data_IF_306235836586
#
_entry.id   IF_306235836586
#
_cell.length_a   1.000
_cell.length_b   1.000
_cell.length_c   1.000
_cell.angle_alpha   90.00
_cell.angle_beta   90.00
_cell.angle_gamma   90.00
#
_symmetry.space_group_name_H-M   'P 1'
#
loop_
_entity.id
_entity.type
_entity.pdbx_description
1 polymer ?
#
# COMPACT_ATOMS: atom_id res chain seq x y z
N UNK A 1 1.91 -24.57 10.35
CA UNK A 1 0.72 -23.43 9.54
C UNK A 1 0.01 -22.80 10.05
N UNK A 2 -0.81 -23.02 10.91
CA UNK A 2 -1.66 -21.74 11.69
C UNK A 2 -0.92 -19.86 12.01
N UNK A 3 0.15 -20.72 12.30
CA UNK A 3 1.20 -19.79 12.66
C UNK A 3 1.74 -18.79 12.13
N UNK A 4 2.42 -18.83 10.65
CA UNK A 4 2.48 -18.35 9.60
C UNK A 4 1.73 -17.45 9.27
N UNK A 5 0.17 -18.14 9.00
CA UNK A 5 -0.59 -17.56 8.09
C UNK A 5 -1.44 -16.35 9.04
N UNK A 6 -1.28 -16.69 10.27
CA UNK A 6 -1.49 -15.55 11.53
C UNK A 6 -0.62 -14.26 10.95
N UNK A 7 0.08 -14.43 11.23
CA UNK A 7 1.78 -13.52 10.77
C UNK A 7 1.61 -12.99 9.88
N UNK A 8 0.88 -13.32 8.67
CA UNK A 8 1.00 -12.85 7.08
C UNK A 8 -0.15 -11.80 7.45
N UNK A 9 -1.52 -12.60 7.81
CA UNK A 9 -2.69 -11.61 8.10
C UNK A 9 -2.77 -10.68 8.99
N UNK A 10 -1.58 -10.41 9.97
CA UNK A 10 -1.07 -9.70 10.86
C UNK A 10 -0.43 -8.82 10.18
N UNK A 11 0.47 -8.67 9.02
CA UNK A 11 1.35 -8.04 8.42
C UNK A 11 0.67 -7.13 7.72
N UNK A 12 -0.56 -8.28 6.76
CA UNK A 12 -1.54 -7.13 5.71
C UNK A 12 -2.17 -6.18 6.29
N UNK A 13 -2.87 -6.64 7.43
CA UNK A 13 -3.55 -5.94 8.53
C UNK A 13 -3.00 -4.22 9.18
N UNK A 14 -1.53 -5.14 9.07
CA UNK A 14 -1.11 -3.32 9.48
C UNK A 14 -0.70 -2.79 8.64
N UNK A 15 -0.41 -3.05 7.01
CA UNK A 15 -0.38 -2.72 5.99
C UNK A 15 -1.53 -1.45 5.77
N UNK A 16 -2.56 -2.18 5.91
CA UNK A 16 -3.68 -1.51 5.86
C UNK A 16 -4.25 -0.53 6.76
N UNK A 17 -4.04 -0.94 8.13
CA UNK A 17 -4.77 0.30 9.11
C UNK A 17 -3.79 1.00 8.82
N UNK A 18 -2.53 1.14 8.83
CA UNK A 18 -1.40 2.31 8.55
C UNK A 18 -1.35 3.52 7.60
N UNK A 19 -1.94 2.60 6.50
CA UNK A 19 -2.46 3.45 5.07
C UNK A 19 -4.09 4.41 5.16
N UNK A 20 -4.97 3.88 5.98
CA UNK A 20 -5.94 4.32 6.93
C UNK A 20 -6.06 5.69 6.61
N UNK A 21 -5.27 6.66 7.63
CA UNK A 21 -5.31 8.07 7.61
C UNK A 21 -4.52 8.99 6.68
N UNK A 22 -3.79 8.12 5.74
CA UNK A 22 -3.62 8.84 4.54
C UNK A 22 -4.41 8.96 3.56
N UNK A 23 -5.52 7.45 3.15
CA UNK A 23 -6.54 7.60 2.24
C UNK A 23 -7.59 8.37 2.89
N UNK A 24 -7.83 8.88 4.01
CA UNK A 24 -9.18 9.44 4.80
C UNK A 24 -8.52 11.51 4.36
N UNK A 25 -7.88 11.14 4.73
CA UNK A 25 -6.91 12.74 5.00
C UNK A 25 -6.73 13.02 3.19
N UNK A 26 -6.10 12.34 2.39
CA UNK A 26 -6.62 12.98 1.22
C UNK A 26 -7.46 12.85 0.65
N UNK A 27 -8.62 12.26 0.49
CA UNK A 27 -9.89 12.17 0.22
C UNK A 27 -10.75 13.54 0.61
N UNK A 28 -10.54 13.76 1.75
CA UNK A 28 -10.70 15.04 2.37
C UNK A 28 -10.45 16.53 1.82
N UNK A 29 -9.04 16.03 1.44
CA UNK A 29 -8.33 17.68 0.67
C UNK A 29 -9.05 17.38 -0.21
N UNK A 30 -8.98 16.70 -1.14
CA UNK A 30 -9.78 16.52 -3.04
C UNK A 30 -11.12 17.17 -2.48
N UNK A 31 -11.82 16.95 -1.86
CA UNK A 31 -13.51 16.72 -1.74
C UNK A 31 -13.53 18.40 -1.13
N UNK A 32 -13.18 18.99 -0.25
CA UNK A 32 -13.22 20.13 0.95
C UNK A 32 -12.74 21.69 -0.49
N UNK A 33 -11.46 20.95 -0.97
CA UNK A 33 -10.32 21.88 -1.83
C UNK A 33 -11.66 22.28 -3.18
N UNK A 34 -12.13 21.20 -3.76
CA UNK A 34 -13.26 21.09 -4.90
C UNK A 34 -14.61 21.79 -4.70
N UNK A 35 -14.86 21.66 -3.54
CA UNK A 35 -16.02 22.44 -3.26
C UNK A 35 -15.69 24.21 -2.95
N UNK A 36 -14.71 24.12 -1.99
CA UNK A 36 -14.15 25.44 -1.47
C UNK A 36 -13.99 26.04 -2.98
N UNK A 37 -13.25 25.14 -3.85
CA UNK A 37 -12.70 26.10 -5.51
C UNK A 37 -14.21 26.79 -6.27
N UNK A 38 -14.97 26.39 -6.23
CA UNK A 38 -16.61 26.44 -6.80
C UNK A 38 -17.20 27.77 -6.41
N UNK A 39 -16.47 28.57 -4.55
CA UNK A 39 -16.56 29.72 -4.21
C UNK A 39 -15.87 30.55 -4.54
N UNK A 40 -14.30 29.95 -5.47
CA UNK A 40 -13.70 31.28 -6.05
C UNK A 40 -12.30 31.43 -4.85
N UNK A 41 -12.30 30.26 -4.54
CA UNK A 41 -10.72 29.98 -3.36
C UNK A 41 -9.84 29.37 -4.44
N UNK A 42 -8.35 29.99 -4.17
CA UNK A 42 -7.35 29.12 -4.65
C UNK A 42 -7.23 27.96 -3.85
N UNK A 43 -7.67 26.62 -4.45
CA UNK A 43 -7.46 25.25 -3.45
C UNK A 43 -6.71 24.37 -4.25
N UNK A 44 -5.87 24.57 -5.24
CA UNK A 44 -5.07 24.21 -6.20
C UNK A 44 -4.24 23.40 -5.08
N UNK A 45 -3.28 23.92 -4.37
CA UNK A 45 -2.87 23.19 -3.68
C UNK A 45 -3.49 22.27 -2.59
N UNK A 46 -4.58 21.62 -2.29
CA UNK A 46 -4.95 21.01 -1.27
C UNK A 46 -5.55 20.08 -1.77
N UNK A 47 -5.72 20.43 -3.38
CA UNK A 47 -6.17 19.11 -3.93
C UNK A 47 -5.23 18.55 -4.72
N UNK A 48 -4.30 19.19 -5.09
CA UNK A 48 -2.91 18.40 -5.13
C UNK A 48 -2.02 17.40 -4.53
N UNK A 49 -2.29 18.20 -3.24
CA UNK A 49 -1.75 17.48 -1.85
C UNK A 49 -2.54 16.32 -1.72
N UNK A 50 -3.91 16.02 -1.98
CA UNK A 50 -4.80 14.77 -1.95
C UNK A 50 -4.46 13.98 -3.02
N UNK A 51 -4.63 14.63 -3.96
CA UNK A 51 -3.64 13.10 -5.06
C UNK A 51 -2.02 12.62 -4.82
N UNK A 52 -1.49 13.72 -4.61
CA UNK A 52 0.00 13.30 -3.94
C UNK A 52 -0.07 12.31 -3.04
N UNK A 53 -1.07 12.25 -2.65
CA UNK A 53 -1.29 11.30 -1.11
C UNK A 53 -1.67 10.03 -1.13
N UNK A 54 -2.50 9.82 -2.66
CA UNK A 54 -3.08 9.06 -3.23
C UNK A 54 -2.05 8.04 -4.24
N UNK A 55 -1.42 8.85 -4.84
CA UNK A 55 0.28 8.24 -5.20
C UNK A 55 1.14 7.11 -4.48
N UNK A 56 1.30 8.32 -2.84
CA UNK A 56 2.16 7.34 -1.76
C UNK A 56 1.45 5.91 -1.20
N UNK A 57 0.26 5.59 -1.68
CA UNK A 57 -0.21 4.28 -1.27
C UNK A 57 0.33 3.09 -1.76
N UNK A 58 0.96 2.88 -2.90
CA UNK A 58 1.36 1.63 -3.12
C UNK A 58 3.14 1.42 -1.86
N UNK A 59 3.48 2.99 -1.66
CA UNK A 59 4.62 3.00 -1.21
C UNK A 59 4.60 2.88 0.39
N UNK A 60 3.58 3.32 0.72
CA UNK A 60 2.81 3.29 2.62
C UNK A 60 2.44 2.14 2.59
N UNK A 61 1.51 0.87 2.01
CA UNK A 61 0.76 -0.05 1.81
C UNK A 61 2.49 -0.63 2.12
N UNK A 62 3.36 -0.81 1.28
CA UNK A 62 4.69 -1.60 1.15
C UNK A 62 5.39 -1.49 2.02
N UNK A 63 5.33 -0.19 2.91
CA UNK A 63 6.49 0.06 4.03
C UNK A 63 6.12 -0.49 5.13
N UNK A 64 4.16 -0.34 5.31
CA UNK A 64 3.86 -0.90 6.72
C UNK A 64 3.55 -2.65 6.58
N UNK A 65 3.34 -3.37 5.39
CA UNK A 65 3.18 -4.47 5.49
C UNK A 65 4.67 -5.35 5.54
N UNK A 66 6.35 -4.86 5.32
CA UNK A 66 7.52 -5.21 5.44
C UNK A 66 7.46 -4.72 7.26
N UNK A 67 6.58 -3.81 7.69
CA UNK A 67 7.12 -3.57 9.07
C UNK A 67 6.23 -4.44 9.73
N UNK A 68 5.10 -4.86 8.95
CA UNK A 68 4.17 -5.75 10.11
C UNK A 68 5.05 -7.43 10.16
N UNK A 69 6.34 -7.29 9.53
CA UNK A 69 7.05 -8.89 9.21
C UNK A 69 8.36 -8.40 9.38
N UNK A 70 8.96 -7.67 9.51
CA UNK A 70 10.37 -7.30 9.78
C UNK A 70 10.37 -5.93 10.44
N UNK A 71 9.55 -5.30 11.48
CA UNK A 71 9.86 -4.42 12.47
C UNK A 71 10.49 -3.07 11.58
N UNK A 72 10.93 -1.78 12.11
CA UNK A 72 11.18 -0.80 11.81
C UNK A 72 12.44 -1.08 10.56
N UNK A 73 13.40 -1.76 10.57
CA UNK A 73 14.12 -2.17 9.23
C UNK A 73 13.59 -2.70 8.05
N UNK A 74 12.20 -2.88 8.08
CA UNK A 74 11.39 -3.49 6.93
C UNK A 74 10.51 -2.29 6.53
N UNK A 75 10.86 -0.87 6.45
CA UNK A 75 9.74 0.30 6.07
C UNK A 75 10.80 0.62 4.92
N UNK A 76 12.03 0.79 4.77
CA UNK A 76 12.62 1.44 4.04
C UNK A 76 12.87 0.36 2.43
N UNK A 77 13.13 -1.07 2.42
CA UNK A 77 13.37 -1.75 1.70
C UNK A 77 11.54 -1.46 0.96
N UNK A 78 10.49 -1.99 1.83
CA UNK A 78 8.68 -1.88 1.43
C UNK A 78 8.74 -0.94 1.33
N UNK A 79 8.85 -0.11 1.03
CA UNK A 79 8.63 2.09 0.32
C UNK A 79 9.01 1.65 -0.90
N UNK A 80 10.93 1.27 -1.18
CA UNK A 80 11.08 1.45 -2.26
C UNK A 80 10.46 0.27 -3.47
N UNK A 81 9.93 -0.86 -2.79
CA UNK A 81 9.39 -1.86 -3.47
C UNK A 81 7.86 -1.12 -3.95
N UNK A 82 7.45 -0.55 -2.76
CA UNK A 82 6.02 0.53 -3.45
C UNK A 82 6.57 1.54 -4.27
N UNK A 83 7.44 1.67 -4.43
CA UNK A 83 7.49 2.91 -5.72
C UNK A 83 7.96 2.17 -7.04
N UNK A 84 8.75 1.32 -6.69
CA UNK A 84 9.03 0.12 -8.16
C UNK A 84 7.63 0.02 -8.29
N UNK A 85 6.49 -0.87 -7.70
CA UNK A 85 5.11 -1.16 -7.64
C UNK A 85 3.99 0.17 -8.89
N UNK A 86 4.19 0.98 -8.09
CA UNK A 86 3.77 2.27 -8.61
C UNK A 86 4.34 2.24 -10.20
N UNK A 87 5.61 2.77 -10.15
CA UNK A 87 6.08 2.80 -11.90
C UNK A 87 5.72 1.91 -12.42
N UNK A 88 5.69 0.32 -12.06
CA UNK A 88 5.38 -0.33 -13.28
C UNK A 88 3.69 -0.75 -13.73
N UNK A 89 2.95 0.04 -12.64
CA UNK A 89 1.31 -0.03 -12.89
C UNK A 89 0.56 -1.16 -12.26
N UNK A 90 1.55 -1.81 -11.39
CA UNK A 90 1.49 -2.59 -10.20
C UNK A 90 0.71 -2.15 -9.43
N UNK A 91 0.25 -0.82 -8.90
CA UNK A 91 -0.45 0.41 -8.06
C UNK A 91 -0.23 -0.79 -6.89
N UNK A 92 -1.55 -0.69 -6.07
CA UNK A 92 -1.88 -0.81 -4.58
C UNK A 92 -1.39 -2.28 -4.03
N UNK A 93 -2.13 -3.47 -5.15
CA UNK A 93 -2.01 -4.75 -5.39
C UNK A 93 -0.10 -4.75 -5.48
N UNK A 94 0.29 -4.69 -6.11
CA UNK A 94 1.84 -4.32 -6.67
C UNK A 94 2.70 -4.05 -4.92
N UNK A 95 2.43 -3.27 -4.16
CA UNK A 95 2.50 -2.09 -3.29
C UNK A 95 2.43 -3.20 -1.83
N UNK A 96 1.57 -4.09 -1.86
CA UNK A 96 1.23 -5.32 -0.71
C UNK A 96 2.69 -6.64 -0.84
N UNK A 97 2.77 -7.08 -2.25
CA UNK A 97 3.38 -7.83 -2.85
C UNK A 97 4.86 -7.11 -2.59
N UNK A 98 5.32 -6.12 -2.49
CA UNK A 98 6.42 -5.57 -1.89
C UNK A 98 6.51 -5.49 -1.17
N UNK A 99 5.51 -5.11 0.04
CA UNK A 99 5.94 -5.14 1.76
C UNK A 99 6.03 -6.87 1.70
N UNK A 100 5.19 -7.90 1.69
CA UNK A 100 5.90 -8.85 1.49
C UNK A 100 7.31 -9.67 1.13
N UNK A 101 7.77 -9.14 0.23
CA UNK A 101 9.01 -9.45 -0.61
C UNK A 101 10.21 -8.69 0.44
N UNK A 102 10.00 -7.50 1.00
CA UNK A 102 10.31 -6.73 1.52
C UNK A 102 10.53 -7.40 3.26
N UNK A 103 9.59 -7.59 3.77
CA UNK A 103 9.54 -8.01 4.78
C UNK A 103 10.38 -9.11 4.91
N UNK A 104 10.47 -10.05 4.19
CA UNK A 104 10.69 -11.73 3.91
C UNK A 104 12.81 -11.87 3.61
N UNK A 105 13.01 -10.68 2.72
CA UNK A 105 14.12 -10.06 2.73
C UNK A 105 14.62 -9.67 4.00
N UNK A 106 14.46 -8.83 4.54
CA UNK A 106 14.91 -8.21 5.46
C UNK A 106 15.00 -9.00 6.88
N UNK A 107 14.05 -10.05 6.83
CA UNK A 107 13.97 -10.83 8.28
C UNK A 107 15.27 -12.02 7.65
N UNK A 108 15.65 -12.32 6.30
CA UNK A 108 16.65 -13.14 5.87
C UNK A 108 18.02 -12.53 6.03
N UNK A 109 18.20 -11.19 5.33
CA UNK A 109 19.54 -10.16 5.90
C UNK A 109 19.98 -10.13 7.43
N UNK A 110 18.87 -10.12 8.35
CA UNK A 110 19.18 -9.82 9.83
C UNK A 110 19.60 -11.05 10.20
N UNK A 111 19.61 -12.31 9.95
CA UNK A 111 20.20 -13.64 10.46
C UNK A 111 21.62 -13.85 9.92
N UNK A 112 21.96 -13.09 8.64
CA UNK A 112 23.32 -12.84 8.34
C UNK A 112 24.53 -12.52 9.74
N UNK A 113 24.87 -13.59 9.92
CA UNK A 113 25.97 -13.65 10.84
C UNK A 113 26.99 -12.39 10.56
N UNK A 114 27.43 -11.15 11.47
CA UNK A 114 28.38 -9.83 11.28
C UNK A 114 29.55 -9.91 12.26
N UNK A 115 30.87 -9.75 12.23
CA UNK A 115 31.81 -9.49 12.66
C UNK A 115 31.43 -8.51 13.51
N UNK A 116 32.09 -8.36 15.01
CA UNK A 116 31.78 -7.06 16.00
C UNK A 116 31.76 -5.95 15.84
N UNK A 117 32.61 -5.64 14.71
CA UNK A 117 33.61 -4.09 14.42
C UNK A 117 32.19 -3.92 13.26
N UNK A 118 31.20 -4.74 12.64
CA UNK A 118 30.49 -4.27 11.89
C UNK A 118 29.15 -4.57 12.21
N UNK A 119 28.85 -4.80 13.61
CA UNK A 119 27.53 -4.68 13.72
C UNK A 119 26.34 -3.88 13.84
N UNK A 120 27.02 -2.34 14.12
CA UNK A 120 26.37 -1.09 13.86
C UNK A 120 26.29 -1.09 12.58
N UNK A 121 26.82 -0.94 11.78
CA UNK A 121 26.63 -0.95 10.42
C UNK A 121 25.63 -2.04 9.78
N UNK A 122 25.28 -2.44 10.70
CA UNK A 122 24.33 -3.91 9.83
C UNK A 122 22.77 -3.17 9.44
N UNK A 123 22.26 -2.94 10.78
CA UNK A 123 20.67 -1.68 10.88
C UNK A 123 21.02 -0.71 10.27
N UNK A 124 22.04 0.04 10.06
CA UNK A 124 22.14 0.96 9.44
C UNK A 124 22.31 1.22 8.11
N UNK A 125 23.39 0.61 7.41
CA UNK A 125 23.69 0.20 6.18
C UNK A 125 23.42 -0.88 5.38
N UNK A 126 23.87 -1.79 5.73
CA UNK A 126 23.35 -3.43 5.06
C UNK A 126 21.96 -3.60 4.52
N UNK A 127 21.15 -3.69 6.16
CA UNK A 127 19.92 -3.65 5.87
C UNK A 127 19.03 -3.08 5.00
N UNK A 128 19.27 -1.36 5.12
CA UNK A 128 18.82 -0.27 4.11
C UNK A 128 19.10 -0.93 2.94
N UNK A 129 20.69 -1.10 2.47
CA UNK A 129 21.13 -0.95 1.23
C UNK A 129 20.54 -2.19 0.45
N UNK A 130 20.77 -3.11 1.03
CA UNK A 130 20.44 -4.80 0.18
C UNK A 130 18.75 -4.78 0.24
N UNK A 131 18.61 -4.54 1.42
CA UNK A 131 16.90 -4.96 1.59
C UNK A 131 16.49 -4.00 0.47
N UNK A 132 16.66 -2.41 -0.02
CA UNK A 132 16.15 -1.80 -1.04
C UNK A 132 16.56 -2.66 -2.07
N UNK A 133 17.77 -2.60 -2.72
CA UNK A 133 17.84 -3.36 -3.65
C UNK A 133 17.99 -4.24 -4.14
N UNK A 134 17.14 -5.48 -3.68
CA UNK A 134 16.77 -6.96 -3.35
C UNK A 134 15.30 -6.92 -3.76
N UNK A 135 14.83 -5.92 -2.89
CA UNK A 135 12.76 -5.56 -3.35
C UNK A 135 13.10 -5.32 -4.57
N UNK A 136 13.50 -4.43 -4.81
CA UNK A 136 13.39 -3.80 -6.29
C UNK A 136 13.93 -4.07 -7.43
N UNK A 137 14.95 -4.73 -7.34
CA UNK A 137 15.20 -6.11 -8.60
C UNK A 137 14.11 -6.75 -8.78
N UNK A 138 13.73 -7.94 -7.38
CA UNK A 138 12.62 -8.62 -7.49
C UNK A 138 11.33 -8.00 -8.63
N UNK A 139 11.29 -7.12 -7.11
CA UNK A 139 9.51 -6.52 -8.00
C UNK A 139 9.63 -6.23 -9.20
N UNK A 140 11.00 -5.78 -10.21
CA UNK A 140 10.93 -5.57 -11.54
C UNK A 140 10.52 -7.37 -12.34
N UNK A 141 10.92 -8.28 -11.65
CA UNK A 141 10.19 -9.71 -12.43
C UNK A 141 8.91 -9.83 -11.85
N UNK A 142 8.55 -9.83 -10.55
CA UNK A 142 7.31 -10.24 -10.39
C UNK A 142 6.33 -9.48 -10.00
N UNK A 143 6.39 -8.27 -10.19
CA UNK A 143 5.89 -7.07 -10.60
C UNK A 143 4.88 -7.06 -11.58
N UNK A 144 5.40 -7.29 -12.87
CA UNK A 144 4.51 -7.23 -14.14
C UNK A 144 3.45 -8.40 -14.15
N UNK A 145 3.48 -9.47 -13.99
CA UNK A 145 2.28 -9.74 -13.45
C UNK A 145 1.20 -9.85 -12.82
N UNK A 146 1.42 -8.85 -11.67
CA UNK A 146 0.30 -8.11 -10.81
C UNK A 146 -0.18 -6.67 -11.23
N UNK A 147 0.71 -5.72 -11.73
CA UNK A 147 0.53 -5.00 -13.21
C UNK A 147 -0.74 -5.46 -13.87
N UNK A 148 -0.66 -6.50 -14.93
CA UNK A 148 -2.02 -7.22 -15.47
C UNK A 148 -3.05 -7.32 -14.67
N UNK A 149 -3.09 -7.65 -13.65
CA UNK A 149 -4.05 -8.19 -12.67
C UNK A 149 -4.75 -6.57 -12.12
N UNK A 150 -4.03 -5.50 -11.80
CA UNK A 150 -4.25 -4.17 -11.50
C UNK A 150 -5.35 -3.66 -12.76
N UNK A 151 -4.61 -3.72 -13.85
CA UNK A 151 -5.63 -3.16 -15.46
C UNK A 151 -6.34 -3.79 -14.87
N UNK A 152 -6.30 -5.27 -15.46
CA UNK A 152 -7.68 -6.04 -15.49
C UNK A 152 -8.88 -5.22 -14.50
N UNK A 153 -8.10 -5.31 -12.83
CA UNK A 153 -9.02 -4.85 -11.87
C UNK A 153 -9.83 -3.46 -12.00
N UNK A 154 -9.15 -2.42 -12.29
CA UNK A 154 -9.44 -1.22 -13.21
C UNK A 154 -10.01 -0.97 -14.49
N UNK A 155 -9.47 -2.17 -15.15
CA UNK A 155 -10.59 -2.28 -16.51
C UNK A 155 -12.11 -2.57 -15.88
N UNK A 156 -12.45 -3.62 -15.05
CA UNK A 156 -14.11 -4.14 -14.73
C UNK A 156 -14.28 -3.43 -13.91
N UNK A 157 -13.93 -2.71 -13.23
CA UNK A 157 -14.56 -1.27 -12.51
C UNK A 157 -14.98 -0.05 -13.41
N UNK A 158 -14.34 0.34 -14.51
CA UNK A 158 -14.49 1.48 -14.71
C UNK A 158 -15.56 1.35 -15.94
N UNK A 159 -15.92 -0.59 -16.03
CA UNK A 159 -17.07 -0.54 -17.15
C UNK A 159 -18.25 -1.00 -16.20
N UNK A 160 -17.90 -0.80 -14.52
CA UNK A 160 -19.15 -0.94 -14.06
C UNK A 160 -20.33 0.17 -14.33
N UNK A 161 -21.32 -0.14 -14.99
CA UNK A 161 -22.16 0.98 -15.37
C UNK A 161 -23.43 0.69 -14.91
N UNK A 162 -24.31 1.78 -15.10
CA UNK A 162 -25.80 1.70 -14.53
C UNK A 162 -26.11 0.75 -13.33
N UNK A 163 -27.22 -0.11 -13.17
CA UNK A 163 -27.23 -0.51 -11.94
C UNK A 163 -26.03 -1.70 -11.36
N UNK A 164 -25.16 -1.81 -11.92
CA UNK A 164 -24.17 -2.22 -11.32
C UNK A 164 -23.43 -1.99 -10.53
N UNK A 165 -22.98 -0.34 -10.92
CA UNK A 165 -22.49 0.70 -9.96
C UNK A 165 -23.00 1.20 -8.43
N UNK A 166 -24.72 1.35 -9.07
CA UNK A 166 -25.42 0.95 -7.22
C UNK A 166 -25.49 -0.13 -6.33
N UNK A 167 -25.76 -1.12 -7.12
CA UNK A 167 -25.86 -2.54 -6.87
C UNK A 167 -24.03 -2.27 -5.74
N UNK A 168 -22.98 -2.18 -6.29
CA UNK A 168 -21.34 -2.03 -5.84
C UNK A 168 -21.45 -1.19 -4.80
N UNK A 169 -21.95 -0.23 -5.15
CA UNK A 169 -21.68 1.39 -3.95
C UNK A 169 -22.83 0.47 -2.59
N UNK A 170 -23.72 0.38 -3.18
CA UNK A 170 -24.45 -0.32 -1.96
C UNK A 170 -24.03 -1.39 -1.01
N UNK A 171 -23.22 -2.42 -1.48
CA UNK A 171 -22.51 -3.82 -1.04
C UNK A 171 -21.28 -3.21 -0.09
N UNK A 172 -20.66 -1.92 -0.94
CA UNK A 172 -19.74 -1.27 -0.51
C UNK A 172 -20.20 -0.65 0.74
N UNK A 173 -20.80 -0.08 1.17
CA UNK A 173 -21.67 1.12 1.70
C UNK A 173 -22.06 0.06 2.99
N UNK A 174 -22.75 -1.26 2.72
CA UNK A 174 -22.98 -1.92 3.70
C UNK A 174 -21.97 -3.24 4.56
N UNK A 175 -20.96 -3.10 4.26
CA UNK A 175 -19.73 -3.44 4.50
C UNK A 175 -18.83 -2.46 5.25
N UNK A 176 -19.08 -1.31 5.04
CA UNK A 176 -18.58 -0.51 6.08
C UNK A 176 -19.36 0.17 7.11
N UNK A 177 -20.45 -0.01 6.82
CA UNK A 177 -21.61 0.68 8.16
C UNK A 177 -22.18 -0.40 9.05
N UNK A 178 -21.89 -1.82 8.81
CA UNK A 178 -21.81 -2.99 9.29
C UNK A 178 -20.91 -2.99 10.39
N UNK A 179 -19.50 -2.99 10.28
CA UNK A 179 -18.84 -2.27 10.98
C UNK A 179 -18.42 -1.32 11.40
N UNK A 180 -18.60 -0.72 11.28
CA UNK A 180 -18.17 1.27 11.54
C UNK A 180 -16.58 1.16 11.35
N UNK A 181 -15.97 0.25 10.84
CA UNK A 181 -14.55 0.91 9.81
C UNK A 181 -13.36 -0.46 10.75
N UNK A 182 -14.01 -1.78 11.34
CA UNK A 182 -13.31 -2.38 11.75
C UNK A 182 -13.09 -3.65 10.33
N UNK A 183 -12.46 -4.86 10.55
CA UNK A 183 -12.13 -5.56 9.78
C UNK A 183 -12.46 -5.95 8.17
N UNK A 184 -14.00 -5.66 8.21
CA UNK A 184 -15.07 -5.67 7.02
C UNK A 184 -14.56 -4.59 6.55
N UNK A 185 -14.75 -3.68 6.65
CA UNK A 185 -14.69 -1.82 6.41
C UNK A 185 -13.37 -1.81 5.92
N UNK A 186 -12.34 -1.94 6.73
CA UNK A 186 -10.78 -1.97 5.96
C UNK A 186 -11.01 -2.82 4.72
N UNK A 187 -11.52 -4.37 4.50
CA UNK A 187 -11.31 -4.79 3.34
C UNK A 187 -12.34 -3.85 2.13
N UNK A 188 -13.43 -3.46 2.52
CA UNK A 188 -14.03 -2.72 1.74
C UNK A 188 -13.44 -1.53 1.00
N UNK A 189 -13.06 -0.54 2.27
CA UNK A 189 -11.63 0.08 1.74
C UNK A 189 -10.85 -0.46 0.60
N UNK A 190 -9.77 -0.88 1.54
CA UNK A 190 -8.91 -1.56 0.11
C UNK A 190 -9.61 -1.98 -1.27
N UNK A 191 -10.44 -2.49 -1.19
CA UNK A 191 -11.15 -2.87 -2.35
C UNK A 191 -11.07 -1.67 -3.43
N UNK A 192 -11.85 -0.63 -2.34
CA UNK A 192 -11.96 0.51 -3.87
C UNK A 192 -10.70 1.18 -3.55
N UNK A 193 -9.28 1.23 -2.74
CA UNK A 193 -8.59 2.10 -3.01
C UNK A 193 -7.48 1.39 -4.13
N UNK A 194 -7.58 -0.34 -3.91
CA UNK A 194 -6.64 -1.31 -4.85
C UNK A 194 -7.84 -1.05 -6.47
N UNK A 195 -9.02 -0.83 -6.63
CA UNK A 195 -9.44 0.10 -7.77
C UNK A 195 -9.32 1.61 -8.35
N UNK A 196 -8.64 2.15 -7.84
CA UNK A 196 -8.18 3.69 -7.90
C UNK A 196 -6.45 4.55 -7.89
N UNK A 197 -5.85 3.72 -7.94
CA UNK A 197 -4.71 3.29 -7.61
C UNK A 197 -3.76 2.83 -8.57
#
# INVERSE_FOLDING_TARGET
>A
MKKTFLDLKRALMTGVSYMLPFIVGAGMLIALGTVLGQFGLATGPMVDLGYGLFAFIPHIVGAYVAFGIADRPGIAPGFAGGYIAAQIGAGFLGGILAGFIAGYIVNLLKKIPVHEYIYALKPMLIIPLLGIALTALLMTFVGQPIAWLQTTLDAWLVNVSGTNAVLLGAVIGAMMAFDMGGPLGKIALTFVVGAYS
#
